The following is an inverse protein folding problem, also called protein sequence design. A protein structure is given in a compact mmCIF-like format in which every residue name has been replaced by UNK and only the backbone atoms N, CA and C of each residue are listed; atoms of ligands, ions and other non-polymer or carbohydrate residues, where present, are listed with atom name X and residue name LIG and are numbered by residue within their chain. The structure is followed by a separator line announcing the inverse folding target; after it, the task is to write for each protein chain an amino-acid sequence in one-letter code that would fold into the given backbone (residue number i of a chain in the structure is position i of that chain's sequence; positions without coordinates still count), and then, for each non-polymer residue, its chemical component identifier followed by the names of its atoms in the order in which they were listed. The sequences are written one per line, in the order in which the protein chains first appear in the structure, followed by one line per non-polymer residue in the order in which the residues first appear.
data_IF_559301845706
#
_entry.id   IF_559301845706
#
_cell.length_a   1.000
_cell.length_b   1.000
_cell.length_c   1.000
_cell.angle_alpha   90.00
_cell.angle_beta   90.00
_cell.angle_gamma   90.00
#
_symmetry.space_group_name_H-M   'P 1'
#
loop_
_entity.id
_entity.type
_entity.pdbx_description
1 polymer ?
#
# COMPACT_ATOMS: atom_id res chain seq x y z
N UNK A 1 -15.77 38.65 7.03
CA UNK A 1 -15.71 36.95 6.47
C UNK A 1 -17.18 36.51 6.06
N UNK A 2 -17.09 36.60 4.77
CA UNK A 2 -18.62 34.89 4.75
C UNK A 2 -18.15 33.77 5.17
N UNK A 3 -19.39 33.58 5.82
CA UNK A 3 -19.29 32.10 6.33
C UNK A 3 -19.13 31.38 4.91
N UNK A 4 -18.27 30.49 4.79
CA UNK A 4 -17.96 29.22 3.85
C UNK A 4 -19.29 28.24 4.16
N UNK A 5 -20.28 27.99 3.00
CA UNK A 5 -20.72 27.33 3.36
C UNK A 5 -20.47 25.82 3.20
N UNK A 6 -20.95 24.89 4.19
CA UNK A 6 -20.28 23.54 4.17
C UNK A 6 -20.36 22.65 3.12
N UNK A 7 -21.15 22.95 2.19
CA UNK A 7 -20.93 22.19 0.85
C UNK A 7 -19.54 22.95 0.36
N UNK A 8 -19.39 24.03 -0.14
CA UNK A 8 -17.90 24.38 -0.71
C UNK A 8 -17.12 24.51 -0.17
N UNK A 9 -16.90 24.06 1.52
CA UNK A 9 -15.44 23.18 2.37
C UNK A 9 -15.74 21.68 2.04
N UNK A 10 -16.09 20.89 1.71
CA UNK A 10 -16.66 19.57 1.60
C UNK A 10 -16.14 19.42 -0.16
N UNK A 11 -16.64 20.29 -0.64
CA UNK A 11 -16.73 20.37 -2.81
C UNK A 11 -14.94 20.33 -2.56
N UNK A 12 -14.53 21.28 -1.74
CA UNK A 12 -13.27 21.75 -1.89
C UNK A 12 -12.29 20.81 -1.47
N UNK A 13 -12.30 19.85 -0.79
CA UNK A 13 -11.68 18.79 0.15
C UNK A 13 -12.15 18.03 -1.18
N UNK A 14 -13.20 16.98 -1.20
CA UNK A 14 -13.07 16.09 -2.43
C UNK A 14 -13.15 16.63 -3.68
N UNK A 15 -13.18 17.84 -4.35
CA UNK A 15 -11.83 17.82 -5.54
C UNK A 15 -10.66 17.92 -5.26
N UNK A 16 -9.94 17.82 -4.49
CA UNK A 16 -8.56 18.02 -4.07
C UNK A 16 -8.07 16.46 -4.37
N UNK A 17 -9.23 15.45 -3.33
CA UNK A 17 -9.04 13.94 -3.34
C UNK A 17 -9.42 13.32 -4.53
N UNK A 18 -10.54 13.47 -5.32
CA UNK A 18 -10.70 13.39 -6.61
C UNK A 18 -9.61 13.02 -7.59
N UNK A 19 -9.61 14.50 -7.74
CA UNK A 19 -8.62 14.87 -9.19
C UNK A 19 -7.27 13.72 -8.96
N UNK A 20 -6.55 13.35 -7.69
CA UNK A 20 -5.73 13.14 -7.76
C UNK A 20 -6.00 11.36 -7.83
N UNK A 21 -7.01 10.94 -7.54
CA UNK A 21 -7.21 9.29 -7.68
C UNK A 21 -7.90 8.78 -8.70
N UNK A 22 -8.79 9.69 -9.27
CA UNK A 22 -10.04 8.94 -10.07
C UNK A 22 -9.03 7.96 -11.58
N UNK A 23 -8.87 8.32 -11.99
CA UNK A 23 -7.69 7.68 -12.81
C UNK A 23 -7.14 6.28 -12.09
N UNK A 24 -6.80 5.75 -10.99
CA UNK A 24 -6.37 4.85 -10.50
C UNK A 24 -7.12 4.22 -9.41
N UNK A 25 -8.08 5.02 -9.22
CA UNK A 25 -8.98 4.23 -8.53
C UNK A 25 -10.15 4.05 -8.36
N UNK A 26 -11.45 3.09 -8.52
CA UNK A 26 -12.52 2.93 -8.27
C UNK A 26 -13.14 3.34 -6.92
N UNK A 27 -12.87 4.41 -6.18
CA UNK A 27 -13.78 4.90 -4.82
C UNK A 27 -14.85 5.50 -5.27
N UNK A 28 -16.11 4.72 -4.27
CA UNK A 28 -17.10 5.39 -4.10
C UNK A 28 -17.26 6.83 -3.92
N UNK A 29 -17.78 7.49 -4.52
CA UNK A 29 -18.05 9.40 -3.94
C UNK A 29 -18.89 9.15 -2.80
N UNK A 30 -19.80 8.59 -2.03
CA UNK A 30 -20.35 8.63 -0.58
C UNK A 30 -18.85 7.67 0.12
N UNK A 31 -17.93 6.97 -0.50
CA UNK A 31 -16.72 6.70 0.86
C UNK A 31 -15.54 7.88 0.83
N UNK A 32 -15.72 8.77 -0.08
CA UNK A 32 -14.68 9.95 0.03
C UNK A 32 -15.58 11.37 0.64
N UNK A 33 -16.93 11.40 0.75
CA UNK A 33 -17.59 12.29 1.47
C UNK A 33 -17.62 11.60 3.11
N UNK A 34 -17.66 10.43 3.21
CA UNK A 34 -17.25 9.81 4.64
C UNK A 34 -16.06 10.32 5.28
N UNK A 35 -14.85 9.81 4.53
CA UNK A 35 -13.30 9.97 4.74
C UNK A 35 -13.68 11.42 5.17
N UNK A 36 -13.56 12.30 3.94
CA UNK A 36 -13.71 13.88 4.53
C UNK A 36 -14.12 14.54 5.39
N UNK A 37 -15.46 13.65 6.14
CA UNK A 37 -16.12 14.35 7.07
C UNK A 37 -15.40 13.89 8.40
N UNK A 38 -14.76 12.64 8.15
CA UNK A 38 -14.31 12.44 9.42
C UNK A 38 -12.78 13.02 9.55
N UNK A 39 -12.40 13.70 8.69
CA UNK A 39 -11.36 14.65 8.75
C UNK A 39 -11.57 16.20 9.49
N UNK A 40 -13.01 16.38 9.62
CA UNK A 40 -13.49 17.24 10.62
C UNK A 40 -14.35 16.77 11.76
N UNK A 41 -13.77 15.61 12.40
CA UNK A 41 -13.74 15.31 13.41
C UNK A 41 -15.42 14.49 13.38
N UNK A 42 -15.84 14.36 12.17
CA UNK A 42 -17.67 13.22 12.39
C UNK A 42 -17.49 12.10 11.53
N UNK A 43 -17.71 10.64 12.39
CA UNK A 43 -17.35 9.44 11.45
C UNK A 43 -18.83 9.73 9.87
N UNK A 44 -19.59 10.48 9.91
CA UNK A 44 -20.95 10.89 8.72
C UNK A 44 -20.87 12.35 8.59
N UNK A 45 -21.37 12.27 6.65
CA UNK A 45 -21.80 13.45 6.85
C UNK A 45 -23.35 14.58 7.26
N UNK A 46 -23.80 13.68 7.67
CA UNK A 46 -25.00 13.98 8.70
C UNK A 46 -24.78 14.11 9.74
N UNK A 47 -23.77 13.85 10.32
CA UNK A 47 -22.83 14.20 11.32
C UNK A 47 -22.40 15.62 11.26
N UNK A 48 -21.44 15.71 10.31
CA UNK A 48 -20.68 16.61 9.99
C UNK A 48 -21.70 17.98 9.41
N UNK A 49 -22.93 17.91 9.03
CA UNK A 49 -24.29 18.69 8.91
C UNK A 49 -24.74 19.20 10.27
N UNK A 50 -25.18 18.22 10.82
CA UNK A 50 -25.68 18.60 12.05
C UNK A 50 -24.26 19.71 12.39
N UNK A 51 -23.36 19.34 13.15
CA UNK A 51 -22.18 20.20 13.65
C UNK A 51 -22.25 21.39 13.45
N UNK A 52 -22.43 21.66 11.70
CA UNK A 52 -22.41 22.74 11.04
C UNK A 52 -23.29 23.68 11.31
N UNK A 53 -24.25 23.14 12.00
CA UNK A 53 -25.65 24.20 11.86
C UNK A 53 -24.95 24.69 13.58
N UNK A 54 -24.58 23.89 14.29
CA UNK A 54 -24.42 24.61 15.53
C UNK A 54 -22.97 25.10 15.63
N UNK A 55 -21.75 24.84 15.31
CA UNK A 55 -20.75 25.55 14.64
C UNK A 55 -20.22 25.65 13.75
N UNK A 56 -19.74 26.54 12.93
CA UNK A 56 -19.25 26.82 11.76
C UNK A 56 -17.86 26.13 11.80
N UNK A 57 -17.37 24.97 10.74
CA UNK A 57 -16.10 24.52 10.46
C UNK A 57 -14.54 25.67 9.79
N UNK A 58 -13.93 25.45 10.74
CA UNK A 58 -12.50 25.94 10.31
C UNK A 58 -11.92 25.17 9.48
N UNK A 59 -11.76 24.95 8.00
CA UNK A 59 -11.20 24.60 7.21
C UNK A 59 -10.34 24.59 7.40
N UNK A 60 -8.95 24.88 8.35
CA UNK A 60 -7.96 25.21 8.98
C UNK A 60 -7.71 23.51 10.01
N UNK A 61 -8.86 22.93 10.28
CA UNK A 61 -9.13 22.09 11.52
C UNK A 61 -9.14 20.76 10.63
N UNK A 62 -8.87 20.30 9.32
CA UNK A 62 -8.54 18.99 8.74
C UNK A 62 -8.08 18.25 9.14
N UNK A 63 -8.39 17.31 9.68
CA UNK A 63 -7.42 16.27 10.21
C UNK A 63 -7.05 15.00 9.11
N UNK A 64 -6.16 15.02 8.72
CA UNK A 64 -5.76 14.44 6.68
C UNK A 64 -5.63 13.13 7.77
N UNK A 65 -4.72 12.74 8.93
CA UNK A 65 -5.11 11.25 9.35
C UNK A 65 -6.36 10.35 9.34
N UNK A 66 -7.26 11.26 10.35
CA UNK A 66 -8.62 10.47 10.82
C UNK A 66 -9.29 10.62 8.98
N UNK A 67 -9.19 11.21 7.91
CA UNK A 67 -9.64 11.25 6.84
C UNK A 67 -9.10 9.60 6.35
N UNK A 68 -7.80 9.63 6.11
CA UNK A 68 -7.08 8.19 6.04
C UNK A 68 -7.86 7.16 6.90
N UNK A 69 -7.74 7.18 7.78
CA UNK A 69 -7.94 5.82 8.78
C UNK A 69 -9.32 5.81 8.35
N UNK A 70 -10.28 6.22 8.17
CA UNK A 70 -11.87 6.32 8.41
C UNK A 70 -12.11 6.10 6.41
N UNK A 71 -11.12 6.23 5.30
CA UNK A 71 -11.43 5.83 4.46
C UNK A 71 -10.47 4.41 4.00
N UNK A 72 -9.77 4.07 5.19
CA UNK A 72 -9.46 2.54 5.12
C UNK A 72 -10.42 1.51 5.44
N UNK A 73 -11.11 2.30 6.71
CA UNK A 73 -12.35 1.68 7.26
C UNK A 73 -13.19 1.14 5.62
N UNK A 74 -13.63 1.69 4.98
CA UNK A 74 -14.35 1.84 4.24
C UNK A 74 -13.93 1.41 2.43
N UNK A 75 -12.71 1.57 2.36
CA UNK A 75 -11.98 0.63 1.34
C UNK A 75 -11.66 -0.96 2.13
N UNK A 76 -10.12 -0.36 1.45
CA UNK A 76 -8.58 -1.05 1.79
C UNK A 76 -7.96 -0.28 3.08
N UNK A 77 -6.87 -0.87 3.62
CA UNK A 77 -5.73 -0.01 3.97
C UNK A 77 -4.80 0.08 2.96
N UNK A 78 -4.35 -0.95 1.96
CA UNK A 78 -3.37 -0.43 1.11
C UNK A 78 -3.96 0.66 -0.01
N UNK A 79 -5.55 0.76 -0.56
CA UNK A 79 -6.21 2.18 -1.19
C UNK A 79 -5.42 3.10 -0.32
N UNK A 80 -6.06 3.51 1.02
CA UNK A 80 -6.35 4.38 1.73
C UNK A 80 -4.39 4.86 1.88
N UNK A 81 -3.74 4.14 1.96
CA UNK A 81 -2.19 4.33 2.60
C UNK A 81 -1.74 4.97 1.38
N UNK A 82 -1.87 4.46 -0.10
CA UNK A 82 -1.65 4.57 -1.68
C UNK A 82 -2.52 6.20 -1.77
N UNK A 83 -3.89 6.77 -1.30
CA UNK A 83 -4.39 8.02 -1.32
C UNK A 83 -3.37 8.86 -0.59
N UNK A 84 -3.05 8.62 0.73
CA UNK A 84 -2.41 9.46 1.19
C UNK A 84 -0.75 9.69 0.77
N UNK A 85 -0.53 8.92 -0.10
CA UNK A 85 0.90 9.50 -0.70
C UNK A 85 0.38 10.83 -1.62
N UNK A 86 -0.65 10.19 -2.66
CA UNK A 86 -1.26 11.06 -3.68
C UNK A 86 -1.18 12.61 -3.10
N UNK A 87 -1.87 12.44 -1.93
CA UNK A 87 -1.93 13.48 -1.30
C UNK A 87 -1.20 14.70 -0.29
N UNK A 88 0.33 13.62 -0.18
CA UNK A 88 1.47 14.31 -0.11
C UNK A 88 2.11 14.85 -1.06
N UNK A 89 1.30 15.06 -2.10
CA UNK A 89 1.55 15.76 -3.45
C UNK A 89 2.53 14.89 -4.59
N UNK A 90 2.98 13.19 -4.22
CA UNK A 90 3.18 12.71 -5.28
C UNK A 90 2.20 12.64 -6.78
N UNK A 91 2.30 12.22 -7.68
CA UNK A 91 1.11 12.09 -8.79
C UNK A 91 2.17 10.37 -9.73
N UNK A 92 1.28 9.61 -9.98
CA UNK A 92 1.16 8.25 -10.62
C UNK A 92 0.09 8.93 -11.69
N UNK A 93 0.92 8.20 -12.88
CA UNK A 93 0.45 7.59 -14.07
C UNK A 93 1.13 6.46 -15.18
N UNK A 94 -0.63 5.47 -15.31
CA UNK A 94 -0.01 4.39 -15.83
C UNK A 94 -0.81 4.57 -16.89
N UNK A 95 0.07 4.46 -18.00
CA UNK A 95 -0.68 3.85 -19.18
C UNK A 95 -0.73 1.81 -19.40
N UNK A 96 -2.02 1.70 -20.37
CA UNK A 96 -2.17 0.49 -20.79
C UNK A 96 -2.29 0.96 -22.47
N UNK A 97 -1.67 0.10 -22.90
CA UNK A 97 -1.16 0.28 -24.48
C UNK A 97 -1.61 -1.35 -25.01
N UNK A 98 -2.89 -1.45 -26.30
CA UNK A 98 -2.62 -3.17 -26.69
C UNK A 98 -1.91 -3.06 -27.87
N UNK A 99 -1.17 -3.76 -27.35
CA UNK A 99 0.37 -3.98 -28.30
C UNK A 99 -0.48 -4.35 -30.31
N UNK A 100 0.07 -3.60 -30.88
CA UNK A 100 -0.28 -3.61 -32.34
C UNK A 100 -0.18 -4.94 -32.62
N UNK A 101 1.20 -5.45 -32.34
CA UNK A 101 1.57 -6.77 -33.45
C UNK A 101 1.64 -8.13 -32.25
N UNK A 102 0.66 -9.17 -32.53
CA UNK A 102 0.61 -10.29 -31.28
C UNK A 102 1.15 -11.11 -32.51
N UNK A 103 2.57 -11.96 -32.01
CA UNK A 103 2.47 -13.23 -32.57
C UNK A 103 1.67 -14.09 -32.97
N UNK A 104 1.37 -14.88 -33.94
CA UNK A 104 0.09 -15.74 -34.05
C UNK A 104 0.09 -17.21 -33.18
N UNK A 105 1.60 -17.40 -32.61
CA UNK A 105 1.67 -18.74 -32.23
C UNK A 105 0.89 -18.10 -30.76
N UNK A 106 1.08 -16.78 -30.31
CA UNK A 106 -0.15 -16.89 -28.64
C UNK A 106 -1.13 -16.30 -28.51
N UNK A 107 -1.99 -17.38 -28.21
CA UNK A 107 -3.22 -17.38 -28.03
C UNK A 107 -3.78 -15.99 -26.58
N UNK A 108 -2.82 -15.64 -25.93
CA UNK A 108 -3.20 -14.49 -25.25
C UNK A 108 -3.66 -13.37 -25.52
N UNK A 109 -3.70 -12.33 -25.00
CA UNK A 109 -4.05 -10.74 -25.41
C UNK A 109 -3.08 -9.58 -24.57
N UNK A 110 -2.16 -9.17 -25.11
CA UNK A 110 -1.12 -8.25 -24.76
C UNK A 110 -0.98 -6.79 -24.73
N UNK A 111 -0.54 -6.39 -23.68
CA UNK A 111 -0.81 -4.86 -23.73
C UNK A 111 0.82 -4.14 -22.96
N UNK A 112 1.46 -3.26 -23.45
CA UNK A 112 2.49 -3.00 -22.57
C UNK A 112 1.96 -1.78 -21.54
N UNK A 113 2.76 -2.01 -20.30
CA UNK A 113 2.57 -0.93 -19.25
C UNK A 113 3.25 -0.13 -18.88
N UNK A 114 3.18 0.66 -18.78
CA UNK A 114 4.26 2.14 -18.71
C UNK A 114 3.79 2.85 -17.46
N UNK A 115 4.28 2.90 -16.17
CA UNK A 115 3.98 4.09 -15.06
C UNK A 115 5.09 4.58 -14.94
N UNK A 116 4.71 6.54 -14.38
CA UNK A 116 5.63 7.40 -14.19
C UNK A 116 4.98 7.70 -12.54
N UNK A 117 6.31 8.18 -11.79
CA UNK A 117 6.01 8.30 -10.78
C UNK A 117 6.94 9.90 -10.69
N UNK A 118 6.06 10.88 -10.19
CA UNK A 118 6.74 12.51 -9.78
C UNK A 118 6.10 12.62 -8.41
N UNK A 119 6.76 13.84 -8.16
CA UNK A 119 5.86 14.89 -6.95
C UNK A 119 6.18 14.22 -5.57
N UNK A 120 7.66 13.57 -5.46
CA UNK A 120 8.18 12.14 -4.84
C UNK A 120 9.36 13.55 -4.58
N UNK A 121 9.47 13.70 -2.90
CA UNK A 121 10.96 14.05 -2.51
C UNK A 121 12.42 13.79 -3.03
N UNK A 122 13.14 13.96 -3.31
CA UNK A 122 14.54 14.11 -3.73
C UNK A 122 15.32 13.09 -2.35
N UNK A 123 15.14 12.67 -1.54
CA UNK A 123 15.60 12.46 -0.83
C UNK A 123 14.87 10.76 -0.42
N UNK A 124 14.00 10.79 -1.40
CA UNK A 124 12.94 9.27 -1.34
C UNK A 124 13.56 8.52 -2.81
N UNK A 125 14.17 9.60 -3.95
CA UNK A 125 14.64 9.13 -5.17
C UNK A 125 15.99 8.15 -5.16
N UNK A 126 16.95 8.65 -4.28
CA UNK A 126 18.35 7.89 -3.77
C UNK A 126 18.21 6.47 -3.99
N UNK A 127 16.96 5.77 -3.09
CA UNK A 127 16.75 4.16 -3.20
C UNK A 127 16.59 3.44 -4.46
N UNK A 128 16.92 2.56 -5.17
CA UNK A 128 15.97 1.48 -5.09
C UNK A 128 14.68 1.09 -4.91
N UNK A 129 13.52 1.65 -5.54
CA UNK A 129 12.29 1.59 -5.04
C UNK A 129 11.95 0.02 -5.62
N UNK A 130 11.81 -0.71 -4.61
CA UNK A 130 10.99 -2.15 -5.01
C UNK A 130 9.78 -2.09 -4.75
N UNK A 131 8.99 -2.64 -5.72
CA UNK A 131 7.59 -3.47 -5.14
C UNK A 131 7.59 -4.73 -5.90
N UNK A 132 6.31 -5.45 -5.34
CA UNK A 132 5.91 -6.40 -5.58
C UNK A 132 4.92 -6.55 -6.48
N UNK A 133 4.88 -7.13 -7.91
CA UNK A 133 3.72 -7.31 -8.73
C UNK A 133 2.15 -7.86 -8.75
N UNK A 134 1.60 -7.35 -8.31
CA UNK A 134 -0.03 -7.89 -8.09
C UNK A 134 -0.20 -9.19 -8.78
N UNK A 135 -0.69 -10.12 -8.66
CA UNK A 135 -0.89 -11.24 -8.50
C UNK A 135 -2.38 -11.53 -8.54
N UNK A 136 -3.33 -12.14 -9.66
CA UNK A 136 -4.71 -12.57 -9.51
C UNK A 136 -4.41 -14.33 -9.35
N UNK A 137 -5.10 -15.48 -8.89
CA UNK A 137 -5.40 -16.83 -9.22
C UNK A 137 -6.17 -17.00 -8.40
N UNK A 138 -7.31 -17.57 -9.14
CA UNK A 138 -8.68 -18.17 -9.00
C UNK A 138 -8.62 -19.19 -7.95
N UNK A 139 -9.66 -19.13 -7.84
CA UNK A 139 -9.88 -20.36 -6.74
C UNK A 139 -9.47 -21.69 -7.06
N UNK A 140 -9.44 -21.50 -8.49
CA UNK A 140 -9.57 -23.02 -9.26
C UNK A 140 -7.95 -23.02 -9.34
N UNK A 141 -7.34 -22.08 -9.37
CA UNK A 141 -5.81 -22.46 -9.30
C UNK A 141 -5.00 -21.59 -10.43
N UNK A 142 -6.12 -21.48 -11.81
CA UNK A 142 -6.20 -20.57 -12.27
C UNK A 142 -5.71 -18.84 -12.57
N UNK A 143 -4.48 -18.65 -13.74
CA UNK A 143 -4.13 -17.42 -13.45
C UNK A 143 -4.99 -16.78 -15.00
N UNK A 144 -5.89 -15.85 -14.88
CA UNK A 144 -6.65 -15.65 -15.86
C UNK A 144 -5.99 -14.30 -16.68
N UNK A 145 -4.72 -13.50 -16.13
CA UNK A 145 -3.87 -12.90 -16.29
C UNK A 145 -2.60 -12.54 -15.50
N UNK A 146 -1.66 -12.06 -16.13
CA UNK A 146 -0.04 -11.91 -15.81
C UNK A 146 0.04 -10.46 -15.96
N UNK A 147 0.46 -9.84 -15.00
CA UNK A 147 1.85 -8.51 -15.25
C UNK A 147 3.00 -9.30 -14.72
N UNK A 148 3.94 -9.04 -15.86
CA UNK A 148 5.51 -9.15 -15.47
C UNK A 148 6.31 -7.74 -16.09
N UNK A 149 7.43 -7.36 -15.63
CA UNK A 149 8.26 -6.43 -15.74
C UNK A 149 9.00 -6.79 -16.68
N UNK A 150 9.74 -5.69 -17.19
CA UNK A 150 10.94 -5.52 -18.28
C UNK A 150 11.71 -6.55 -18.04
N UNK A 151 13.06 -6.69 -18.58
CA UNK A 151 14.00 -7.26 -18.07
C UNK A 151 14.71 -5.71 -17.19
N UNK A 152 14.63 -4.78 -17.59
CA UNK A 152 15.61 -3.84 -17.36
C UNK A 152 14.97 -3.68 -16.05
N UNK A 153 13.77 -3.51 -15.29
CA UNK A 153 12.90 -3.25 -14.13
C UNK A 153 12.84 -4.16 -12.88
N UNK A 154 13.28 -5.21 -13.46
CA UNK A 154 12.98 -6.37 -12.27
C UNK A 154 14.36 -6.33 -11.17
N UNK A 155 13.81 -6.14 -9.92
CA UNK A 155 14.76 -5.59 -9.00
C UNK A 155 15.40 -7.07 -8.72
N UNK A 156 16.92 -6.77 -8.76
CA UNK A 156 17.87 -7.36 -8.01
C UNK A 156 18.42 -6.79 -6.21
N UNK A 157 17.41 -7.74 -5.39
CA UNK A 157 17.36 -7.53 -4.02
C UNK A 157 17.66 -9.22 -3.76
N UNK A 158 18.45 -9.43 -2.43
CA UNK A 158 19.17 -10.38 -1.86
C UNK A 158 17.83 -11.41 -1.80
N UNK A 159 16.54 -11.11 -1.34
CA UNK A 159 15.31 -12.06 -1.18
C UNK A 159 14.22 -11.79 -1.73
N UNK A 160 13.61 -11.79 -3.10
CA UNK A 160 13.01 -11.41 -4.14
C UNK A 160 11.89 -12.32 -3.79
N UNK A 161 10.71 -11.64 -3.52
CA UNK A 161 9.23 -12.08 -3.62
C UNK A 161 9.05 -12.70 -5.08
N UNK A 162 8.02 -13.65 -5.13
CA UNK A 162 7.99 -14.85 -6.44
C UNK A 162 6.64 -15.26 -6.12
N UNK A 163 6.26 -15.65 -6.89
CA UNK A 163 4.94 -16.45 -7.19
C UNK A 163 4.88 -17.92 -6.85
N UNK A 164 3.93 -18.82 -6.62
CA UNK A 164 3.50 -19.99 -6.66
C UNK A 164 4.39 -20.85 -7.18
N UNK A 165 4.70 -20.50 -8.30
CA UNK A 165 5.28 -21.11 -9.65
C UNK A 165 6.53 -20.75 -9.65
N UNK A 166 7.42 -19.89 -9.12
CA UNK A 166 8.35 -19.52 -8.43
C UNK A 166 9.29 -18.13 -9.41
N UNK A 167 7.87 -17.73 -10.07
CA UNK A 167 8.22 -16.29 -10.79
C UNK A 167 9.02 -15.10 -9.99
N UNK A 168 9.78 -14.62 -10.33
CA UNK A 168 9.87 -13.00 -10.03
C UNK A 168 8.82 -12.46 -10.37
N UNK A 169 8.95 -11.75 -8.57
CA UNK A 169 7.80 -10.93 -9.03
C UNK A 169 7.88 -9.44 -8.32
N UNK A 170 9.16 -9.38 -7.76
CA UNK A 170 9.35 -7.88 -7.22
C UNK A 170 10.85 -7.44 -8.46
N UNK A 171 9.83 -5.71 -8.77
CA UNK A 171 10.05 -4.85 -9.70
C UNK A 171 10.52 -4.16 -9.03
N UNK A 172 11.59 -2.99 -9.70
CA UNK A 172 12.05 -1.69 -9.52
C UNK A 172 11.39 -0.59 -10.25
N UNK A 173 11.41 0.62 -9.78
CA UNK A 173 11.36 1.56 -10.31
C UNK A 173 12.97 2.47 -10.62
N UNK A 174 13.25 2.70 -12.03
CA UNK A 174 14.25 3.20 -12.16
C UNK A 174 13.89 4.34 -13.26
N UNK A 175 14.76 5.81 -12.39
CA UNK A 175 14.43 7.13 -12.68
C UNK A 175 12.92 7.10 -12.61
N UNK A 176 12.72 7.45 -11.71
CA UNK A 176 10.73 6.88 -11.44
C UNK A 176 9.77 6.53 -12.59
N UNK A 177 10.30 5.68 -13.25
CA UNK A 177 9.56 4.71 -14.45
C UNK A 177 9.46 3.55 -13.87
N UNK A 178 8.46 2.43 -14.04
CA UNK A 178 8.73 1.16 -14.78
C UNK A 178 7.74 0.77 -15.93
N UNK A 179 8.33 -0.12 -16.08
CA UNK A 179 8.23 -0.63 -17.57
C UNK A 179 7.51 -2.13 -17.41
N UNK A 180 6.71 -2.78 -18.02
CA UNK A 180 6.24 -4.38 -18.16
C UNK A 180 5.23 -4.70 -19.46
N UNK A 181 4.36 -5.76 -18.92
CA UNK A 181 3.62 -6.05 -19.89
C UNK A 181 2.34 -6.48 -19.29
N UNK A 182 0.98 -6.78 -19.76
CA UNK A 182 -0.12 -7.35 -19.02
C UNK A 182 -0.25 -8.82 -20.31
N UNK A 183 -0.62 -9.79 -19.94
CA UNK A 183 -0.93 -11.01 -20.60
C UNK A 183 -2.17 -11.51 -20.56
N UNK A 184 -3.54 -11.49 -21.23
CA UNK A 184 -4.68 -11.72 -20.74
C UNK A 184 -4.68 -13.35 -21.27
N UNK A 185 -5.10 -14.01 -20.39
CA UNK A 185 -5.26 -15.43 -21.21
C UNK A 185 -6.55 -16.02 -20.87
N UNK A 186 -7.40 -15.52 -19.77
CA UNK A 186 -8.94 -15.97 -19.88
C UNK A 186 -9.52 -15.50 -21.29
N UNK A 187 -10.29 -16.31 -21.84
CA UNK A 187 -11.17 -16.16 -22.96
C UNK A 187 -12.47 -14.72 -22.81
N UNK A 188 -12.65 -14.96 -22.12
CA UNK A 188 -13.82 -14.03 -21.39
C UNK A 188 -13.37 -12.81 -20.95
N UNK A 189 -12.48 -12.36 -20.63
CA UNK A 189 -11.50 -11.38 -20.07
C UNK A 189 -10.32 -10.73 -21.38
N UNK A 190 -10.59 -11.56 -22.61
CA UNK A 190 -10.42 -10.97 -23.95
C UNK A 190 -11.10 -9.93 -24.77
N UNK A 191 -12.58 -11.00 -24.41
CA UNK A 191 -13.50 -10.42 -25.25
C UNK A 191 -14.02 -8.90 -24.54
N UNK A 192 -13.96 -8.58 -22.94
CA UNK A 192 -14.14 -7.32 -22.32
C UNK A 192 -13.05 -7.13 -21.01
N UNK A 193 -11.84 -6.57 -21.70
CA UNK A 193 -10.63 -6.19 -21.02
C UNK A 193 -10.83 -4.78 -19.89
N UNK A 194 -12.17 -4.36 -20.14
CA UNK A 194 -12.23 -3.17 -19.38
C UNK A 194 -11.95 -3.29 -17.64
N UNK A 195 -12.61 -4.46 -17.33
CA UNK A 195 -12.11 -4.79 -15.53
C UNK A 195 -10.84 -5.53 -15.41
N UNK A 196 -9.87 -6.27 -16.40
CA UNK A 196 -9.14 -6.13 -16.18
C UNK A 196 -8.09 -5.18 -16.02
N UNK A 197 -8.63 -4.30 -16.91
CA UNK A 197 -7.12 -2.84 -16.92
C UNK A 197 -7.36 -2.32 -16.01
N UNK A 198 -8.87 -2.17 -15.06
CA UNK A 198 -9.07 -0.71 -14.47
C UNK A 198 -8.61 -1.98 -13.09
N UNK A 199 -8.74 -2.90 -12.61
CA UNK A 199 -7.90 -3.83 -11.95
C UNK A 199 -6.37 -3.61 -11.90
N UNK A 200 -5.90 -3.89 -13.23
CA UNK A 200 -4.80 -3.61 -13.18
C UNK A 200 -3.90 -2.17 -12.73
N UNK A 201 -4.70 -1.20 -12.81
CA UNK A 201 -4.06 0.15 -13.03
C UNK A 201 -4.50 0.33 -11.29
N UNK A 202 -5.48 -0.25 -11.07
CA UNK A 202 -5.79 -0.10 -9.20
C UNK A 202 -4.80 -0.78 -8.46
N UNK A 203 -4.59 -2.31 -9.22
CA UNK A 203 -3.45 -3.11 -8.09
C UNK A 203 -2.39 -2.43 -8.36
N UNK A 204 -1.44 -2.10 -9.41
CA UNK A 204 -0.21 -1.71 -9.49
C UNK A 204 -0.09 -0.14 -9.10
N UNK A 205 -0.96 0.35 -9.45
CA UNK A 205 -0.69 1.93 -8.75
C UNK A 205 -0.47 1.85 -6.79
N UNK A 206 -1.48 0.42 -6.11
CA UNK A 206 -1.22 0.50 -5.22
C UNK A 206 0.29 -0.29 -4.89
N UNK A 207 0.63 -1.18 -5.55
CA UNK A 207 2.02 -1.97 -5.47
C UNK A 207 3.43 -0.37 -5.16
N UNK A 208 3.12 0.42 -6.26
CA UNK A 208 4.37 1.65 -6.95
C UNK A 208 3.89 2.56 -5.26
N UNK A 209 2.57 3.00 -4.83
CA UNK A 209 2.88 3.94 -4.18
C UNK A 209 2.92 3.84 -3.10
N UNK A 210 2.77 2.34 -2.49
CA UNK A 210 3.14 1.98 -1.16
C UNK A 210 4.66 1.85 -0.98
N UNK A 211 5.25 1.80 -2.18
CA UNK A 211 6.97 1.17 -2.02
C UNK A 211 7.20 2.83 -2.13
N UNK A 212 6.62 3.85 -2.36
CA UNK A 212 6.99 5.43 -1.82
C UNK A 212 6.02 5.70 -0.50
N UNK A 213 5.46 5.03 -0.31
CA UNK A 213 4.62 5.38 1.35
C UNK A 213 5.48 6.31 2.35
N UNK A 214 4.49 7.35 2.43
CA UNK A 214 4.84 8.40 3.57
C UNK A 214 6.36 8.12 4.56
N UNK A 215 6.15 7.41 5.39
CA UNK A 215 6.48 6.49 6.63
C UNK A 215 6.91 5.42 6.55
N UNK A 216 5.96 4.09 6.87
CA UNK A 216 6.61 2.83 7.40
C UNK A 216 5.35 2.07 6.07
N UNK A 217 6.15 1.11 5.77
CA UNK A 217 5.27 0.07 4.63
C UNK A 217 5.75 -1.85 5.66
N UNK A 218 4.67 -2.15 5.57
CA UNK A 218 4.78 -3.65 6.00
C UNK A 218 4.34 -4.86 5.34
N UNK A 219 5.03 -5.39 4.45
CA UNK A 219 4.88 -6.49 3.63
C UNK A 219 4.75 -8.03 4.76
N UNK A 220 3.63 -8.54 4.25
CA UNK A 220 3.66 -9.80 4.96
C UNK A 220 3.13 -10.99 3.97
N UNK A 221 4.04 -11.81 4.23
CA UNK A 221 4.48 -12.81 2.60
C UNK A 221 4.65 -14.43 3.36
N UNK A 222 4.43 -14.92 3.10
CA UNK A 222 4.97 -16.57 3.00
C UNK A 222 5.96 -17.17 1.76
N UNK A 223 7.07 -17.06 2.66
CA UNK A 223 7.90 -17.80 1.41
C UNK A 223 7.87 -19.49 1.18
N UNK A 224 8.25 -19.71 0.05
CA UNK A 224 8.29 -21.06 -0.14
C UNK A 224 8.89 -22.06 0.97
N UNK A 225 8.26 -23.19 1.40
CA UNK A 225 8.90 -24.24 2.24
C UNK A 225 8.36 -23.81 3.97
N UNK A 226 7.63 -22.45 3.70
CA UNK A 226 7.08 -22.10 5.39
C UNK A 226 5.66 -22.79 5.51
N UNK A 227 5.55 -23.69 6.65
CA UNK A 227 4.41 -23.82 7.12
C UNK A 227 3.14 -23.28 6.81
N UNK A 228 1.75 -23.70 6.99
CA UNK A 228 0.74 -22.77 7.27
C UNK A 228 0.49 -22.17 8.46
N UNK A 229 0.27 -20.99 8.65
CA UNK A 229 -0.19 -19.64 9.84
C UNK A 229 1.11 -19.68 10.15
N UNK A 230 2.29 -19.74 9.27
CA UNK A 230 3.56 -18.96 9.52
C UNK A 230 4.00 -17.61 8.42
N UNK A 231 3.95 -16.41 8.81
CA UNK A 231 4.22 -15.35 8.09
C UNK A 231 5.47 -14.76 8.06
N UNK A 232 6.55 -14.78 7.18
CA UNK A 232 7.17 -13.77 7.30
C UNK A 232 6.86 -11.90 6.87
N UNK A 233 7.62 -11.03 7.91
CA UNK A 233 7.13 -9.52 7.46
C UNK A 233 8.94 -9.10 7.78
N UNK A 234 8.43 -8.14 6.72
CA UNK A 234 9.37 -7.09 6.34
C UNK A 234 8.54 -5.71 6.20
N UNK A 235 9.06 -5.04 7.94
CA UNK A 235 8.69 -3.73 7.68
C UNK A 235 9.74 -2.77 7.55
N UNK A 236 9.35 -1.70 6.80
CA UNK A 236 10.10 -0.72 5.85
C UNK A 236 9.63 0.92 6.65
N UNK A 237 10.97 1.50 7.17
CA UNK A 237 10.78 3.09 7.06
C UNK A 237 11.35 3.44 5.97
N UNK A 238 10.62 4.67 5.18
CA UNK A 238 11.45 5.31 4.43
C UNK A 238 12.38 6.07 4.86
N UNK A 239 13.14 7.30 3.88
CA UNK A 239 13.82 8.26 4.16
C UNK A 239 14.04 9.23 4.90
N UNK A 240 12.30 9.16 5.06
CA UNK A 240 11.98 10.60 6.47
C UNK A 240 11.94 10.50 7.60
N UNK A 241 11.45 8.65 8.05
CA UNK A 241 11.65 8.61 9.07
C UNK A 241 13.15 8.32 9.71
N UNK A 242 13.82 7.51 8.68
CA UNK A 242 15.03 7.17 8.68
C UNK A 242 15.75 8.37 9.13
N UNK A 243 15.77 9.51 8.83
CA UNK A 243 16.41 11.02 8.49
C UNK A 243 16.35 11.78 10.00
N UNK A 244 14.63 11.53 10.17
CA UNK A 244 14.35 11.93 11.94
C UNK A 244 15.13 10.98 13.14
N UNK A 245 15.35 9.96 12.76
CA UNK A 245 16.34 8.86 13.71
C UNK A 245 17.63 9.30 13.74
N UNK A 246 18.25 10.34 12.48
CA UNK A 246 19.47 10.57 12.51
C UNK A 246 20.46 10.02 12.48
N UNK A 247 20.24 8.41 11.97
CA UNK A 247 21.27 7.34 12.12
C UNK A 247 21.25 6.42 13.56
N UNK A 248 20.55 6.76 14.23
CA UNK A 248 19.83 6.34 15.85
C UNK A 248 19.21 4.87 15.22
N UNK A 249 18.98 4.06 15.62
CA UNK A 249 18.27 2.48 14.88
C UNK A 249 17.31 2.58 15.56
N UNK A 250 15.80 2.43 14.65
CA UNK A 250 14.67 3.19 15.03
C UNK A 250 13.98 1.64 15.85
N UNK A 251 13.94 1.72 17.36
CA UNK A 251 13.40 0.77 17.89
C UNK A 251 11.94 0.42 18.31
N UNK A 252 11.19 -0.23 17.72
CA UNK A 252 10.14 -0.49 18.35
C UNK A 252 9.47 -2.08 19.02
N UNK A 253 8.58 -2.08 19.59
CA UNK A 253 7.73 -2.84 20.36
C UNK A 253 7.06 -3.89 19.22
N UNK A 254 7.49 -5.35 19.19
CA UNK A 254 6.85 -6.19 18.42
C UNK A 254 5.43 -6.81 18.94
N UNK A 255 4.22 -6.58 18.02
CA UNK A 255 3.07 -6.83 18.34
C UNK A 255 3.52 -8.12 19.74
N UNK A 256 2.40 -8.16 20.59
CA UNK A 256 1.94 -9.15 21.13
C UNK A 256 0.82 -9.38 20.44
N UNK A 257 0.71 -11.18 20.27
CA UNK A 257 -0.44 -11.98 19.82
C UNK A 257 -0.08 -12.83 20.49
N UNK A 258 -2.00 -13.29 21.06
CA UNK A 258 -2.40 -14.66 21.86
C UNK A 258 -1.93 -15.77 21.05
N UNK A 259 -1.05 -16.84 21.10
CA UNK A 259 -0.95 -17.83 20.43
C UNK A 259 -0.05 -17.66 19.20
N UNK A 260 0.81 -16.78 19.11
CA UNK A 260 1.66 -16.36 18.59
C UNK A 260 2.93 -15.99 18.83
N UNK A 261 4.13 -16.36 18.02
CA UNK A 261 5.52 -15.42 19.08
C UNK A 261 6.36 -14.83 17.41
N UNK A 262 6.76 -14.31 17.71
CA UNK A 262 7.52 -13.20 16.90
C UNK A 262 8.95 -13.38 16.80
N UNK A 263 9.55 -14.25 16.16
CA UNK A 263 10.90 -14.37 15.65
C UNK A 263 11.87 -13.13 14.94
N UNK A 264 12.55 -12.39 15.63
CA UNK A 264 13.57 -11.07 14.41
C UNK A 264 14.47 -12.01 14.30
N UNK A 265 15.01 -11.29 13.34
CA UNK A 265 16.68 -11.77 12.62
C UNK A 265 17.18 -11.25 13.72
N UNK A 266 18.56 -11.93 13.60
CA UNK A 266 19.40 -11.61 14.72
C UNK A 266 19.85 -10.27 14.84
N UNK A 267 19.83 -9.61 13.30
CA UNK A 267 21.06 -8.65 13.17
C UNK A 267 19.42 -6.92 13.63
N UNK A 268 18.06 -7.62 13.50
CA UNK A 268 17.00 -6.99 13.68
C UNK A 268 16.06 -6.84 15.36
N UNK A 269 17.45 -7.97 16.06
CA UNK A 269 16.85 -8.00 17.41
C UNK A 269 16.90 -6.74 18.34
N UNK A 270 16.76 -6.05 19.09
CA UNK A 270 17.03 -4.87 19.94
C UNK A 270 16.93 -5.58 21.34
N UNK A 271 16.08 -6.07 21.95
CA UNK A 271 15.79 -6.65 23.12
C UNK A 271 14.56 -7.81 23.55
N UNK A 272 14.17 -8.08 24.65
CA UNK A 272 12.94 -9.00 24.72
C UNK A 272 11.82 -8.03 24.33
N UNK A 273 11.19 -8.50 23.40
CA UNK A 273 9.70 -8.02 22.32
C UNK A 273 9.90 -6.37 21.94
N UNK A 274 11.04 -6.06 21.67
CA UNK A 274 11.43 -5.35 20.76
C UNK A 274 12.30 -5.46 19.86
N UNK A 275 12.35 -4.80 18.18
CA UNK A 275 12.80 -5.14 17.21
C UNK A 275 13.24 -3.83 16.77
N UNK A 276 14.58 -3.84 15.58
CA UNK A 276 15.40 -2.50 15.46
C UNK A 276 15.15 -2.73 14.00
N UNK A 277 15.14 -1.34 13.36
CA UNK A 277 15.23 -1.54 11.72
C UNK A 277 16.95 -0.87 11.60
N UNK A 278 17.28 -2.16 11.06
CA UNK A 278 18.70 -1.85 10.62
C UNK A 278 18.96 -1.53 8.96
N UNK A 279 19.25 -0.30 8.51
CA UNK A 279 19.11 0.49 7.35
C UNK A 279 17.53 0.55 6.85
N UNK A 280 16.83 0.78 7.81
CA UNK A 280 15.39 1.40 7.30
C UNK A 280 14.76 -0.20 7.44
N UNK A 281 14.93 -1.39 7.60
CA UNK A 281 14.32 -2.49 7.38
C UNK A 281 14.28 -3.24 8.56
N UNK A 282 13.02 -3.96 8.90
CA UNK A 282 13.36 -5.36 10.00
C UNK A 282 12.55 -6.11 9.36
N UNK A 283 13.05 -7.36 9.44
CA UNK A 283 12.71 -8.53 9.15
C UNK A 283 12.63 -9.35 10.36
N UNK A 284 11.80 -10.62 10.29
CA UNK A 284 11.41 -11.47 10.99
C UNK A 284 9.95 -12.30 10.59
N UNK A 285 9.88 -13.23 11.65
CA UNK A 285 8.74 -14.54 10.92
C UNK A 285 7.73 -14.40 12.29
N UNK A 286 6.77 -14.56 12.11
CA UNK A 286 5.89 -14.80 13.11
C UNK A 286 5.24 -16.12 12.74
N UNK A 287 4.88 -17.08 13.74
CA UNK A 287 4.84 -18.15 14.40
C UNK A 287 3.65 -18.51 14.89
N UNK A 288 2.22 -19.59 14.84
CA UNK A 288 1.79 -20.03 15.62
C UNK A 288 2.31 -20.60 16.77
N UNK A 289 2.14 -20.34 17.97
CA UNK A 289 3.06 -20.97 19.49
C UNK A 289 1.70 -22.32 19.70
N UNK A 290 2.41 -23.41 19.35
CA UNK A 290 1.97 -24.35 20.01
C UNK A 290 0.09 -25.16 19.35
N UNK A 291 -0.60 -25.89 19.67
CA UNK A 291 -2.17 -26.24 19.34
C UNK A 291 -2.84 -25.05 18.94
N UNK A 292 -2.68 -24.40 19.93
CA UNK A 292 -3.93 -23.18 20.01
C UNK A 292 -3.49 -21.65 19.07
N UNK A 293 -2.90 -21.62 18.85
CA UNK A 293 -1.82 -20.26 17.71
C UNK A 293 -2.36 -21.37 16.62
N UNK A 294 -2.34 -22.69 15.91
CA UNK A 294 -3.05 -23.30 14.79
C UNK A 294 -4.58 -23.45 14.90
N UNK A 295 -5.06 -23.36 15.88
CA UNK A 295 -6.61 -22.85 16.02
C UNK A 295 -7.06 -21.53 15.68
N UNK A 296 -6.44 -20.43 15.82
CA UNK A 296 -6.08 -19.21 15.76
C UNK A 296 -5.64 -18.21 15.12
N UNK A 297 -5.68 -18.87 13.74
CA UNK A 297 -4.55 -18.46 12.75
C UNK A 297 -4.96 -17.05 12.24
N UNK A 298 -3.77 -16.17 12.21
CA UNK A 298 -3.42 -14.58 11.87
C UNK A 298 -3.85 -14.96 10.72
N UNK A 299 -4.27 -13.60 10.18
CA UNK A 299 -4.70 -13.42 8.45
C UNK A 299 -3.14 -12.96 8.54
N UNK A 300 -2.47 -12.57 7.27
CA UNK A 300 -1.75 -11.76 6.91
C UNK A 300 -1.77 -10.47 6.57
N UNK A 301 -3.10 -9.20 6.93
CA UNK A 301 -3.71 -8.42 7.12
C UNK A 301 -4.10 -8.42 8.57
N UNK A 302 -3.87 -8.80 9.47
CA UNK A 302 -4.09 -8.65 11.35
C UNK A 302 -3.03 -8.51 11.18
N UNK A 303 -1.58 -9.49 10.82
CA UNK A 303 -0.42 -9.16 10.97
C UNK A 303 0.13 -7.70 10.63
N UNK A 304 0.07 -7.41 9.34
CA UNK A 304 0.38 -6.28 8.90
C UNK A 304 0.15 -4.81 9.44
N UNK A 305 -1.47 -4.80 10.40
CA UNK A 305 -2.07 -4.03 10.90
C UNK A 305 -1.20 -3.86 12.42
N UNK A 306 -1.04 -4.98 13.29
CA UNK A 306 -0.17 -5.35 14.11
C UNK A 306 1.54 -4.31 14.34
N UNK A 307 1.75 -4.79 13.39
CA UNK A 307 3.10 -4.04 12.40
C UNK A 307 3.21 -2.62 13.09
N UNK A 308 1.98 -2.51 11.58
CA UNK A 308 2.07 -1.16 11.40
C UNK A 308 2.01 -0.12 12.66
N UNK A 309 0.80 -0.80 13.49
CA UNK A 309 0.18 0.28 14.88
C UNK A 309 1.31 0.51 15.84
N UNK A 310 2.40 -0.93 15.59
CA UNK A 310 3.23 -0.75 16.85
C UNK A 310 4.49 0.38 16.35
N UNK A 311 4.60 0.29 15.00
CA UNK A 311 5.62 1.29 15.27
C UNK A 311 5.67 3.03 14.66
N UNK A 312 4.25 3.18 14.10
CA UNK A 312 3.29 3.99 14.38
C UNK A 312 3.33 4.57 15.76
N UNK A 313 2.87 3.90 17.04
CA UNK A 313 2.57 4.10 17.82
C UNK A 313 4.82 4.85 18.17
N UNK A 314 5.52 4.04 18.05
CA UNK A 314 7.05 4.69 17.70
C UNK A 314 7.20 6.06 17.67
N UNK A 315 6.14 6.31 16.78
CA UNK A 315 6.68 7.40 15.77
C UNK A 315 5.87 8.76 16.37
N UNK A 316 4.70 8.16 16.80
CA UNK A 316 4.01 9.17 17.65
C UNK A 316 4.78 9.80 18.85
N UNK A 317 5.11 8.65 19.39
CA UNK A 317 5.25 8.55 20.72
C UNK A 317 7.17 10.14 21.05
N UNK A 318 7.43 9.87 19.47
CA UNK A 318 8.75 10.07 19.15
C UNK A 318 8.43 11.73 18.72
N UNK A 319 7.08 12.36 18.40
CA UNK A 319 6.49 13.62 17.86
C UNK A 319 6.81 13.42 16.52
N UNK A 320 7.25 12.34 15.73
CA UNK A 320 7.46 12.55 14.38
C UNK A 320 6.42 13.31 13.73
N UNK A 321 6.42 14.51 12.68
CA UNK A 321 5.33 15.09 12.07
C UNK A 321 5.38 14.59 10.68
N UNK A 322 4.24 13.97 10.88
CA UNK A 322 3.68 13.35 9.40
C UNK A 322 3.52 14.17 8.42
#
# INVERSE_FOLDING_TARGET
MKSSNLKSIVDTQLCAFSQSIADLFPIRHGHLIEAVSAGYDTRTYAALRNRHEQQPLDPLSFDRQACIDRLAELTDPATAAAVDVLFGGARLTIGVARRAVQPERFLDLAYDLDAELSGVGQDVTRRTRTFDLPEQIFASGNEPYRIDSAHTHRARVASPARSRDGRLLTAQLVDDQWRGALYIYDAQLQNDDRRCKAWVKANLARAILLAVAPDLRCDVFRPFGYNDGVWRVRLVANSRVQAFWGGSPFVFRLPDRPFHRVDSEKANWADLGNGKLIDGVWLGDVYPNGSDGLKNPLSADDVRTAFLSSARATLARAKFAA
#
